data_IF_822735555194
#
_entry.id   IF_822735555194
#
_cell.length_a   1.000
_cell.length_b   1.000
_cell.length_c   1.000
_cell.angle_alpha   90.00
_cell.angle_beta   90.00
_cell.angle_gamma   90.00
#
_symmetry.space_group_name_H-M   'P 1'
#
loop_
_entity.id
_entity.type
_entity.pdbx_description
1 polymer ?
#
# COMPACT_ATOMS: atom_id res chain seq x y z
N UNK A 1 -1.23 -2.43 -31.75
CA UNK A 1 -2.74 -1.33 -31.86
C UNK A 1 -2.57 -0.70 -30.34
N UNK A 2 -2.39 0.08 -29.61
CA UNK A 2 -2.60 0.21 -28.39
C UNK A 2 -4.06 -0.15 -28.28
N UNK A 3 -4.38 -0.49 -27.10
CA UNK A 3 -5.96 -0.45 -27.08
C UNK A 3 -5.97 -0.29 -25.42
N UNK A 4 -6.84 0.76 -24.69
CA UNK A 4 -6.98 0.94 -23.53
C UNK A 4 -8.55 0.44 -23.34
N UNK A 5 -8.45 0.13 -22.16
CA UNK A 5 -9.83 -1.13 -21.69
C UNK A 5 -10.48 -1.15 -20.48
N UNK A 6 -11.16 -0.03 -19.91
CA UNK A 6 -11.86 -0.27 -18.80
C UNK A 6 -12.27 -1.53 -18.23
N UNK A 7 -11.88 -2.12 -17.40
CA UNK A 7 -12.89 -3.56 -16.60
C UNK A 7 -13.64 -3.53 -16.07
N UNK A 8 -14.63 -3.54 -15.62
CA UNK A 8 -15.49 -4.01 -14.08
C UNK A 8 -15.98 -5.76 -14.71
N UNK A 9 -15.65 -6.61 -13.69
CA UNK A 9 -15.70 -7.70 -13.02
C UNK A 9 -16.84 -8.01 -11.94
N UNK A 10 -17.18 -8.96 -11.95
CA UNK A 10 -18.43 -9.20 -11.13
C UNK A 10 -17.92 -10.67 -11.00
N UNK A 11 -18.50 -11.34 -10.35
CA UNK A 11 -18.59 -13.06 -10.34
C UNK A 11 -19.61 -13.34 -9.85
N UNK A 12 -20.77 -14.71 -10.15
CA UNK A 12 -21.64 -15.25 -9.51
C UNK A 12 -21.22 -16.66 -9.35
N UNK A 13 -22.11 -17.69 -8.42
CA UNK A 13 -21.99 -18.99 -8.99
C UNK A 13 -23.12 -18.83 -10.22
N UNK A 14 -24.35 -18.06 -10.38
CA UNK A 14 -25.14 -18.56 -11.15
C UNK A 14 -24.72 -17.81 -12.75
N UNK A 15 -25.18 -18.50 -13.81
CA UNK A 15 -25.03 -17.60 -15.36
C UNK A 15 -25.76 -16.04 -15.21
N UNK A 16 -25.20 -15.25 -16.05
CA UNK A 16 -25.32 -13.67 -16.00
C UNK A 16 -26.57 -13.90 -17.61
N UNK A 17 -27.74 -13.78 -17.13
CA UNK A 17 -28.69 -12.94 -18.10
C UNK A 17 -28.99 -11.97 -18.19
N UNK A 18 -28.65 -10.74 -19.45
CA UNK A 18 -28.61 -9.28 -19.92
C UNK A 18 -29.87 -8.81 -20.44
N UNK A 19 -30.18 -10.04 -21.01
CA UNK A 19 -31.60 -9.40 -21.65
C UNK A 19 -32.40 -8.25 -21.79
N UNK A 20 -33.07 -8.75 -20.18
CA UNK A 20 -33.64 -7.88 -19.39
C UNK A 20 -33.03 -6.33 -18.91
N UNK A 21 -31.89 -6.60 -19.44
CA UNK A 21 -31.39 -5.47 -19.13
C UNK A 21 -31.07 -4.29 -20.58
N UNK A 22 -30.67 -4.80 -21.34
CA UNK A 22 -29.74 -4.38 -22.63
C UNK A 22 -31.09 -5.48 -24.07
N UNK A 23 -32.27 -5.11 -23.46
CA UNK A 23 -33.14 -5.80 -24.82
C UNK A 23 -32.83 -5.32 -25.99
N UNK A 24 -32.23 -4.09 -26.27
CA UNK A 24 -32.22 -3.55 -27.52
C UNK A 24 -30.42 -4.34 -28.09
N UNK A 25 -30.05 -4.86 -27.60
CA UNK A 25 -28.27 -4.95 -27.89
C UNK A 25 -28.76 -6.46 -28.54
N UNK A 26 -27.67 -6.41 -29.75
CA UNK A 26 -27.49 -7.93 -30.35
C UNK A 26 -26.92 -8.75 -28.99
N UNK A 27 -27.18 -9.91 -29.16
CA UNK A 27 -26.49 -10.69 -28.40
C UNK A 27 -25.67 -11.66 -29.37
N UNK A 28 -24.29 -12.49 -29.37
CA UNK A 28 -23.37 -13.27 -30.05
C UNK A 28 -22.82 -13.85 -29.02
N UNK A 29 -22.89 -14.90 -29.34
CA UNK A 29 -21.63 -16.21 -28.82
C UNK A 29 -20.42 -16.11 -29.65
N UNK A 30 -19.48 -15.31 -28.94
CA UNK A 30 -17.59 -15.71 -30.04
C UNK A 30 -17.62 -16.54 -28.68
N UNK A 31 -16.07 -17.28 -29.44
CA UNK A 31 -15.22 -17.95 -28.99
C UNK A 31 -14.25 -17.64 -28.75
N UNK A 32 -13.26 -17.55 -27.56
CA UNK A 32 -12.61 -16.85 -27.87
C UNK A 32 -11.06 -18.27 -27.07
N UNK A 33 -9.93 -18.25 -27.86
CA UNK A 33 -9.10 -19.09 -27.59
C UNK A 33 -7.61 -18.51 -27.17
N UNK A 34 -7.60 -18.67 -25.91
CA UNK A 34 -6.31 -18.31 -25.30
C UNK A 34 -5.31 -19.18 -25.26
N UNK A 35 -3.53 -18.39 -25.47
CA UNK A 35 -2.55 -19.76 -25.33
C UNK A 35 -1.96 -18.54 -24.36
N UNK A 36 -1.66 -19.43 -23.29
CA UNK A 36 -0.90 -18.38 -22.34
C UNK A 36 1.03 -17.89 -22.63
N UNK A 37 1.77 -17.02 -23.02
CA UNK A 37 1.38 -15.94 -21.98
C UNK A 37 0.35 -14.77 -22.75
N UNK A 38 0.34 -14.87 -23.78
CA UNK A 38 -1.04 -14.02 -24.09
C UNK A 38 -1.26 -13.88 -25.71
N UNK A 39 -1.31 -14.75 -26.55
CA UNK A 39 -1.72 -15.24 -27.63
C UNK A 39 -3.41 -15.39 -27.41
N UNK A 40 -3.95 -14.54 -28.75
CA UNK A 40 -5.51 -15.16 -28.60
C UNK A 40 -5.85 -15.17 -29.91
N UNK A 41 -6.97 -16.51 -30.00
CA UNK A 41 -7.58 -16.16 -31.60
C UNK A 41 -9.31 -15.11 -31.24
N UNK A 42 -9.09 -14.71 -31.79
CA UNK A 42 -10.48 -13.68 -31.80
C UNK A 42 -10.92 -13.13 -33.07
N UNK A 43 -12.37 -13.05 -33.46
CA UNK A 43 -12.34 -13.18 -34.66
C UNK A 43 -11.88 -13.43 -36.43
N UNK A 44 -11.54 -14.20 -36.40
CA UNK A 44 -10.57 -15.31 -37.55
C UNK A 44 -9.08 -14.54 -37.66
N UNK A 45 -8.63 -13.87 -36.65
CA UNK A 45 -7.59 -13.71 -36.43
C UNK A 45 -6.52 -13.84 -35.36
N UNK A 46 -5.43 -14.06 -35.32
CA UNK A 46 -4.58 -14.15 -34.10
C UNK A 46 -4.22 -12.61 -33.86
N UNK A 47 -4.08 -12.95 -32.22
CA UNK A 47 -3.35 -11.26 -31.85
C UNK A 47 -2.46 -11.42 -30.37
N UNK A 48 -1.40 -10.90 -30.26
CA UNK A 48 -0.51 -11.01 -29.16
C UNK A 48 -0.93 -9.67 -28.34
N UNK A 49 -1.59 -10.14 -27.18
CA UNK A 49 -2.07 -8.63 -25.93
C UNK A 49 -1.06 -8.63 -24.90
N UNK A 50 -0.55 -7.42 -25.03
CA UNK A 50 0.52 -7.01 -24.12
C UNK A 50 0.16 -6.16 -22.69
N UNK A 51 0.30 -6.78 -21.62
CA UNK A 51 -0.42 -5.58 -20.65
C UNK A 51 0.36 -4.67 -20.31
N UNK A 52 0.15 -3.40 -20.53
CA UNK A 52 1.49 -2.34 -19.86
C UNK A 52 0.99 -2.17 -18.84
N UNK A 53 0.22 -1.97 -18.69
CA UNK A 53 -0.04 -1.31 -17.12
C UNK A 53 -1.98 -1.84 -16.75
N UNK A 54 -1.96 -1.59 -15.06
CA UNK A 54 -3.16 -2.02 -14.79
C UNK A 54 -3.26 -1.26 -12.95
N UNK A 55 -4.51 -1.00 -13.24
CA UNK A 55 -5.04 -0.27 -11.99
C UNK A 55 -5.98 -0.48 -11.36
N UNK A 56 -6.21 -0.43 -9.56
CA UNK A 56 -7.93 -0.39 -9.79
C UNK A 56 -8.05 0.67 -9.58
N UNK A 57 -9.33 1.20 -9.58
CA UNK A 57 -9.94 2.06 -9.50
C UNK A 57 -11.71 2.15 -8.75
N UNK A 58 -11.83 3.14 -7.96
CA UNK A 58 -12.68 2.96 -7.01
C UNK A 58 -13.69 4.24 -7.96
N UNK A 59 -15.11 4.06 -8.38
CA UNK A 59 -16.20 5.40 -8.43
C UNK A 59 -17.43 4.87 -7.60
N UNK A 60 -18.51 5.94 -7.21
CA UNK A 60 -19.52 5.25 -6.98
C UNK A 60 -19.84 3.99 -6.18
N UNK A 61 -18.59 3.94 -5.41
CA UNK A 61 -18.95 2.49 -4.73
C UNK A 61 -18.47 1.15 -5.03
N UNK A 62 -18.47 1.67 -6.76
CA UNK A 62 -17.66 -0.11 -7.52
C UNK A 62 -16.14 0.08 -7.31
N UNK A 63 -15.71 -0.91 -7.95
CA UNK A 63 -14.13 -0.90 -7.63
C UNK A 63 -13.88 -1.88 -9.68
N UNK A 64 -13.28 -1.17 -9.98
CA UNK A 64 -12.98 -1.52 -11.71
C UNK A 64 -11.65 -1.59 -11.53
N UNK A 65 -11.17 -2.61 -12.81
CA UNK A 65 -9.72 -3.04 -13.06
C UNK A 65 -9.65 -2.27 -14.26
N UNK A 66 -8.93 -1.01 -14.31
CA UNK A 66 -8.18 -0.41 -15.57
C UNK A 66 -6.89 -1.30 -16.29
N UNK A 67 -6.92 -1.50 -17.81
CA UNK A 67 -6.00 -2.04 -18.18
C UNK A 67 -5.61 -1.55 -19.15
N UNK A 68 -4.18 -0.87 -19.55
CA UNK A 68 -4.31 -0.56 -20.80
C UNK A 68 -3.16 -1.69 -21.62
N UNK A 69 -3.25 -1.97 -22.40
CA UNK A 69 -2.43 -3.16 -23.01
C UNK A 69 -2.28 -2.57 -24.96
N UNK A 70 -1.47 -3.19 -25.42
CA UNK A 70 -0.93 -3.36 -26.38
C UNK A 70 -0.73 -4.72 -27.63
N UNK A 71 -2.47 -4.43 -28.00
CA UNK A 71 -2.76 -5.66 -28.77
C UNK A 71 -1.96 -5.55 -30.45
N UNK A 72 -1.43 -6.71 -30.82
CA UNK A 72 -0.99 -7.01 -32.03
C UNK A 72 -1.34 -7.56 -33.04
N UNK A 73 -2.29 -7.49 -33.68
CA UNK A 73 -2.74 -8.50 -34.33
C UNK A 73 -1.72 -8.75 -36.10
N UNK A 74 -2.19 -10.61 -35.87
CA UNK A 74 -0.97 -10.97 -36.73
C UNK A 74 -1.82 -11.27 -37.98
N UNK A 75 -1.78 -10.15 -39.21
CA UNK A 75 -2.31 -10.83 -41.08
C UNK A 75 -2.00 -12.52 -41.08
N UNK A 76 -0.81 -12.90 -41.34
CA UNK A 76 -0.14 -13.82 -41.28
C UNK A 76 1.26 -14.78 -40.74
N UNK A 77 1.33 -16.13 -40.67
CA UNK A 77 2.07 -16.72 -39.74
C UNK A 77 3.70 -16.64 -40.30
N UNK A 78 4.62 -15.56 -39.55
CA UNK A 78 5.57 -15.33 -39.81
C UNK A 78 6.35 -16.19 -38.88
N UNK A 79 7.66 -16.67 -39.63
CA UNK A 79 8.76 -17.52 -38.63
C UNK A 79 9.13 -16.99 -37.04
N UNK A 80 9.38 -15.69 -37.53
CA UNK A 80 9.06 -14.87 -36.21
C UNK A 80 7.79 -15.04 -35.25
N UNK A 81 6.78 -14.93 -35.55
CA UNK A 81 5.71 -15.24 -34.64
C UNK A 81 5.69 -16.65 -34.47
N UNK A 82 6.34 -17.46 -34.81
CA UNK A 82 5.95 -18.66 -34.89
C UNK A 82 7.11 -19.40 -33.47
N UNK A 83 8.07 -18.86 -33.39
CA UNK A 83 8.95 -18.85 -32.63
C UNK A 83 8.51 -18.10 -31.13
N UNK A 84 8.17 -17.32 -31.11
CA UNK A 84 7.55 -16.25 -30.61
C UNK A 84 6.50 -17.39 -29.60
N UNK A 85 5.71 -17.88 -30.61
CA UNK A 85 4.26 -18.97 -30.23
C UNK A 85 5.06 -20.00 -29.31
N UNK A 86 5.66 -20.74 -30.30
CA UNK A 86 6.63 -22.41 -29.38
C UNK A 86 7.65 -21.34 -27.93
N UNK A 87 7.84 -20.51 -28.37
CA UNK A 87 9.12 -19.98 -27.09
C UNK A 87 7.20 -19.72 -25.82
N UNK A 88 6.40 -19.16 -26.06
CA UNK A 88 5.46 -19.25 -24.86
C UNK A 88 4.21 -20.47 -25.14
N UNK A 89 4.51 -21.56 -25.63
CA UNK A 89 3.43 -22.59 -25.36
C UNK A 89 4.23 -23.70 -24.99
N UNK A 90 5.50 -23.91 -25.57
CA UNK A 90 6.23 -24.98 -25.78
C UNK A 90 6.29 -26.11 -24.51
N UNK A 91 6.45 -25.62 -23.51
CA UNK A 91 6.23 -26.23 -22.19
C UNK A 91 4.96 -26.21 -21.57
N UNK A 92 4.03 -26.38 -22.32
CA UNK A 92 2.78 -26.59 -21.52
C UNK A 92 2.08 -27.96 -22.80
N UNK A 93 1.42 -28.91 -21.56
CA UNK A 93 0.59 -29.97 -22.35
C UNK A 93 -0.49 -29.76 -22.95
N UNK A 94 -1.18 -28.25 -22.49
CA UNK A 94 -1.84 -28.03 -22.97
C UNK A 94 -2.25 -26.47 -22.56
N UNK A 95 -1.80 -25.80 -23.64
CA UNK A 95 -1.24 -24.41 -23.77
C UNK A 95 -2.93 -23.55 -23.96
N UNK A 96 -3.73 -24.31 -24.84
CA UNK A 96 -5.17 -23.94 -25.21
C UNK A 96 -6.34 -23.85 -24.43
N UNK A 97 -6.75 -22.42 -24.04
CA UNK A 97 -7.88 -22.63 -22.99
C UNK A 97 -9.22 -21.91 -23.70
N UNK A 98 -10.12 -22.34 -23.94
CA UNK A 98 -11.22 -21.85 -24.73
C UNK A 98 -12.39 -21.13 -24.16
N UNK A 99 -12.88 -19.81 -24.40
CA UNK A 99 -13.75 -18.93 -23.34
C UNK A 99 -14.91 -19.04 -24.59
N UNK A 100 -16.19 -19.50 -24.35
CA UNK A 100 -17.44 -19.46 -24.64
C UNK A 100 -17.84 -18.36 -24.58
N UNK A 101 -18.40 -16.78 -24.95
CA UNK A 101 -18.57 -15.65 -24.19
C UNK A 101 -19.91 -15.45 -24.65
N UNK A 102 -20.90 -15.07 -23.91
CA UNK A 102 -21.80 -14.42 -24.53
C UNK A 102 -22.00 -12.68 -24.79
N UNK A 103 -21.67 -12.21 -25.34
CA UNK A 103 -21.50 -10.57 -25.47
C UNK A 103 -22.80 -9.71 -26.02
N UNK A 104 -23.29 -8.59 -25.54
CA UNK A 104 -23.78 -7.69 -26.00
C UNK A 104 -23.12 -6.37 -26.00
N UNK A 105 -23.52 -6.02 -27.76
CA UNK A 105 -22.42 -5.13 -27.97
C UNK A 105 -23.50 -3.73 -27.77
N UNK A 106 -22.87 -2.92 -26.84
CA UNK A 106 -23.58 -1.83 -26.74
C UNK A 106 -23.87 -0.68 -27.38
N UNK A 107 -22.52 -0.48 -27.79
CA UNK A 107 -21.98 0.73 -29.31
C UNK A 107 -20.95 0.23 -29.35
N UNK A 108 -20.24 1.11 -30.68
CA UNK A 108 -18.88 0.96 -31.30
C UNK A 108 -17.75 0.62 -30.15
N UNK A 109 -17.57 1.48 -28.84
CA UNK A 109 -16.98 1.58 -28.37
C UNK A 109 -17.32 0.40 -27.05
N UNK A 110 -17.94 -0.11 -26.15
CA UNK A 110 -18.28 -0.71 -25.78
C UNK A 110 -19.67 -2.46 -26.07
N UNK A 111 -18.90 -2.82 -24.78
CA UNK A 111 -19.55 -4.26 -24.82
C UNK A 111 -19.64 -4.76 -22.87
N UNK A 112 -20.42 -5.73 -23.00
CA UNK A 112 -20.71 -6.47 -21.56
C UNK A 112 -20.87 -8.12 -22.77
N UNK A 113 -19.67 -8.56 -21.79
CA UNK A 113 -20.17 -10.12 -21.71
C UNK A 113 -19.62 -10.97 -20.45
N UNK A 114 -20.37 -12.34 -20.53
CA UNK A 114 -20.26 -13.63 -20.09
C UNK A 114 -19.87 -14.65 -20.12
N UNK A 115 -19.08 -14.98 -19.07
CA UNK A 115 -18.08 -16.04 -19.36
C UNK A 115 -18.14 -17.15 -18.19
N UNK A 116 -18.50 -18.73 -18.55
CA UNK A 116 -17.95 -19.41 -17.41
C UNK A 116 -15.99 -19.27 -17.26
N UNK A 117 -15.65 -19.21 -15.90
CA UNK A 117 -14.49 -19.67 -15.18
C UNK A 117 -14.53 -20.75 -14.63
N UNK A 118 -13.35 -21.45 -14.81
CA UNK A 118 -12.44 -22.62 -14.23
C UNK A 118 -12.83 -22.66 -13.02
N UNK A 119 -12.91 -21.94 -11.70
CA UNK A 119 -13.11 -22.01 -10.81
C UNK A 119 -14.73 -22.60 -10.25
N UNK A 120 -15.67 -22.87 -11.74
CA UNK A 120 -17.14 -22.94 -11.07
C UNK A 120 -17.77 -21.83 -11.34
N UNK A 121 -17.21 -20.56 -11.15
CA UNK A 121 -18.12 -19.20 -11.33
C UNK A 121 -18.28 -18.83 -13.20
N UNK A 122 -19.23 -17.77 -12.78
CA UNK A 122 -19.56 -17.18 -13.91
C UNK A 122 -18.79 -15.59 -13.92
N UNK A 123 -18.56 -14.78 -15.08
CA UNK A 123 -17.49 -13.74 -14.74
C UNK A 123 -19.08 -12.74 -16.11
N UNK A 124 -19.20 -11.50 -15.35
CA UNK A 124 -19.51 -10.47 -16.28
C UNK A 124 -18.93 -9.52 -16.06
N UNK A 125 -18.10 -9.04 -17.56
CA UNK A 125 -17.24 -8.01 -17.62
C UNK A 125 -17.76 -6.54 -18.88
N UNK A 126 -17.57 -5.93 -17.94
CA UNK A 126 -17.67 -4.31 -18.74
C UNK A 126 -16.67 -4.40 -19.64
N UNK A 127 -16.63 -4.06 -20.86
CA UNK A 127 -15.54 -3.54 -21.46
C UNK A 127 -15.57 -2.32 -22.49
N UNK A 128 -15.00 -1.32 -22.19
CA UNK A 128 -14.96 0.18 -23.04
C UNK A 128 -13.69 0.45 -23.42
N UNK A 129 -13.36 0.58 -24.71
CA UNK A 129 -12.36 0.57 -25.16
C UNK A 129 -12.32 1.98 -25.93
N UNK A 130 -11.13 2.44 -25.41
CA UNK A 130 -10.62 4.42 -25.68
C UNK A 130 -9.37 4.42 -26.21
N UNK A 131 -9.46 5.64 -27.85
CA UNK A 131 -8.54 5.28 -28.67
C UNK A 131 -7.99 4.63 -29.65
N UNK A 132 -7.28 4.88 -30.64
CA UNK A 132 -7.13 3.96 -31.46
C UNK A 132 -5.50 4.45 -32.22
N UNK A 133 -4.75 3.51 -33.12
CA UNK A 133 -3.36 4.19 -33.53
C UNK A 133 -2.99 5.02 -33.98
N UNK A 134 -4.00 5.94 -34.15
CA UNK A 134 -4.20 6.81 -35.18
C UNK A 134 -3.95 8.41 -34.23
N UNK A 135 -4.10 7.97 -33.25
CA UNK A 135 -4.31 9.15 -31.90
C UNK A 135 -3.83 8.70 -30.75
N UNK A 136 -2.61 8.94 -30.50
CA UNK A 136 -2.39 8.27 -28.90
C UNK A 136 -3.01 9.14 -27.97
N UNK A 137 -3.55 8.63 -27.06
CA UNK A 137 -4.37 9.12 -26.22
C UNK A 137 -3.43 10.44 -25.21
N UNK A 138 -3.49 11.86 -25.75
CA UNK A 138 -3.56 12.73 -24.39
C UNK A 138 -4.02 12.15 -23.34
N UNK A 139 -3.35 12.14 -21.82
CA UNK A 139 -4.20 11.91 -20.62
C UNK A 139 -5.33 12.29 -20.58
N UNK A 140 -6.43 11.74 -20.76
CA UNK A 140 -7.46 11.85 -20.19
C UNK A 140 -7.98 12.28 -18.68
N UNK A 141 -8.10 13.69 -18.47
CA UNK A 141 -8.54 13.87 -17.07
C UNK A 141 -9.70 12.98 -16.89
N UNK A 142 -9.51 12.90 -15.21
CA UNK A 142 -10.25 11.45 -15.11
C UNK A 142 -12.42 12.09 -14.78
N UNK A 143 -12.15 13.39 -15.20
CA UNK A 143 -13.55 14.02 -14.89
C UNK A 143 -14.26 13.69 -16.97
N UNK A 144 -13.13 13.78 -17.78
CA UNK A 144 -13.06 13.19 -19.15
C UNK A 144 -13.66 11.81 -18.98
N UNK A 145 -13.02 11.31 -18.42
CA UNK A 145 -13.05 9.72 -18.63
C UNK A 145 -14.43 9.53 -18.15
N UNK A 146 -15.13 10.07 -16.51
CA UNK A 146 -16.35 9.76 -15.95
C UNK A 146 -17.31 10.12 -16.70
N UNK A 147 -17.65 11.17 -17.59
CA UNK A 147 -18.71 11.96 -18.62
C UNK A 147 -19.00 11.11 -19.80
N UNK A 148 -17.83 10.69 -20.10
CA UNK A 148 -17.85 9.58 -21.28
C UNK A 148 -18.42 7.98 -20.67
N UNK A 149 -17.98 7.77 -19.55
CA UNK A 149 -18.68 6.54 -18.99
C UNK A 149 -19.45 6.67 -18.55
N UNK A 150 -20.50 8.12 -18.34
CA UNK A 150 -22.05 8.62 -17.42
C UNK A 150 -22.82 7.87 -18.64
N UNK A 151 -22.61 7.42 -19.41
CA UNK A 151 -23.74 6.98 -20.62
C UNK A 151 -24.38 5.50 -20.52
N UNK A 152 -23.53 4.88 -19.49
CA UNK A 152 -23.25 3.78 -19.74
C UNK A 152 -23.72 2.91 -18.07
N UNK A 153 -24.08 4.16 -17.31
CA UNK A 153 -24.43 4.16 -15.88
C UNK A 153 -25.24 3.19 -15.66
N UNK A 154 -26.54 2.59 -16.45
CA UNK A 154 -27.17 1.83 -16.08
C UNK A 154 -26.79 0.15 -15.68
N UNK A 155 -25.24 0.08 -16.66
CA UNK A 155 -24.35 -1.23 -16.61
C UNK A 155 -24.36 -1.06 -15.05
N UNK A 156 -23.67 -0.11 -14.70
CA UNK A 156 -22.63 0.09 -13.53
C UNK A 156 -24.13 -0.14 -12.22
N UNK A 157 -24.75 0.13 -12.71
CA UNK A 157 -25.93 0.13 -11.55
C UNK A 157 -26.56 -1.78 -11.02
N UNK A 158 -26.37 -2.42 -12.60
CA UNK A 158 -27.20 -3.82 -12.27
C UNK A 158 -25.91 -4.03 -11.25
N UNK A 159 -24.62 -4.14 -12.16
CA UNK A 159 -23.48 -4.74 -11.79
C UNK A 159 -23.04 -4.33 -9.94
N UNK A 160 -23.67 -2.93 -9.55
CA UNK A 160 -23.55 -2.93 -8.26
C UNK A 160 -24.87 -4.30 -7.39
N UNK A 161 -25.02 -4.78 -7.86
CA UNK A 161 -26.42 -5.68 -7.47
C UNK A 161 -25.31 -6.97 -6.71
N UNK A 162 -23.89 -7.31 -7.46
CA UNK A 162 -23.18 -8.57 -7.14
C UNK A 162 -21.86 -8.22 -6.56
N UNK A 163 -21.63 -9.30 -5.62
CA UNK A 163 -21.00 -9.56 -4.99
C UNK A 163 -19.32 -9.20 -5.81
N UNK A 164 -18.82 -8.29 -5.03
CA UNK A 164 -17.64 -8.06 -5.49
C UNK A 164 -16.52 -9.23 -5.49
N UNK A 165 -15.33 -9.16 -6.15
CA UNK A 165 -14.81 -10.71 -6.41
C UNK A 165 -13.46 -10.44 -5.37
N UNK A 166 -13.29 -12.41 -4.88
CA UNK A 166 -13.16 -12.93 -3.97
C UNK A 166 -11.20 -11.95 -3.80
N UNK A 167 -10.51 -11.49 -2.58
CA UNK A 167 -9.20 -10.95 -2.30
C UNK A 167 -8.66 -11.13 -1.11
N UNK A 168 -7.42 -11.22 -1.46
CA UNK A 168 -6.58 -11.21 0.16
C UNK A 168 -5.68 -10.02 0.44
N UNK A 169 -6.14 -9.75 1.70
CA UNK A 169 -5.08 -8.64 2.15
C UNK A 169 -3.77 -9.38 2.68
N UNK A 170 -2.65 -9.21 2.51
CA UNK A 170 -1.36 -9.20 2.95
C UNK A 170 -1.29 -8.76 4.17
N UNK A 171 -1.50 -9.71 5.68
CA UNK A 171 -1.23 -9.22 7.02
C UNK A 171 0.00 -9.29 7.42
N UNK A 172 1.27 -9.61 6.40
CA UNK A 172 2.26 -9.19 7.02
C UNK A 172 2.96 -8.00 6.54
N UNK A 173 2.22 -6.96 6.02
CA UNK A 173 2.76 -5.88 5.88
C UNK A 173 3.60 -5.21 7.04
N UNK A 174 4.13 -4.70 6.97
CA UNK A 174 5.32 -4.04 7.56
C UNK A 174 5.51 -2.39 7.53
N UNK A 175 5.54 -1.78 8.25
CA UNK A 175 5.79 -0.41 8.23
C UNK A 175 6.54 -0.13 7.24
N UNK A 176 6.67 0.97 6.53
CA UNK A 176 7.53 1.99 5.50
C UNK A 176 8.61 2.32 5.80
N UNK A 177 9.94 1.97 6.06
CA UNK A 177 11.06 3.03 6.00
C UNK A 177 11.01 4.34 5.83
N UNK A 178 11.41 5.03 7.07
CA UNK A 178 11.08 6.36 7.58
C UNK A 178 12.66 6.84 7.87
N UNK A 179 13.16 8.01 6.59
CA UNK A 179 14.38 8.38 6.81
C UNK A 179 14.43 9.96 6.87
N UNK A 180 15.04 10.07 7.56
CA UNK A 180 15.23 11.20 8.90
C UNK A 180 16.03 12.07 8.14
N UNK A 181 15.54 13.52 7.33
CA UNK A 181 16.72 14.64 6.42
C UNK A 181 16.54 15.78 7.42
N UNK A 182 17.48 16.82 7.12
CA UNK A 182 17.13 18.19 7.50
C UNK A 182 16.61 18.64 7.46
N UNK A 183 16.50 18.79 5.93
CA UNK A 183 14.93 19.62 4.95
C UNK A 183 14.75 18.76 3.78
N UNK A 184 13.81 18.90 3.55
CA UNK A 184 12.80 18.41 2.16
C UNK A 184 13.35 19.47 0.79
N UNK A 185 14.72 20.53 0.54
CA UNK A 185 14.80 21.25 -0.54
C UNK A 185 14.63 19.86 -1.70
N UNK A 186 13.65 20.06 -2.64
CA UNK A 186 14.33 19.28 -4.10
C UNK A 186 13.57 17.83 -3.93
N UNK A 187 12.75 17.91 -3.01
CA UNK A 187 12.42 16.40 -2.80
C UNK A 187 10.91 16.49 -3.52
N UNK A 188 10.30 16.08 -4.74
CA UNK A 188 9.52 15.64 -5.48
C UNK A 188 8.30 15.07 -4.21
N UNK A 189 7.56 14.98 -3.72
CA UNK A 189 6.45 14.52 -3.11
C UNK A 189 5.34 15.32 -2.56
N UNK A 190 4.51 14.82 -1.56
CA UNK A 190 3.48 15.42 -0.90
C UNK A 190 3.94 15.41 0.59
N UNK A 191 3.61 16.58 0.84
CA UNK A 191 3.84 16.81 2.46
C UNK A 191 2.69 16.51 3.24
N UNK A 192 3.31 16.11 5.04
CA UNK A 192 1.75 16.40 5.93
C UNK A 192 2.54 16.25 7.30
N UNK A 193 1.62 16.65 8.16
CA UNK A 193 2.42 16.75 9.78
C UNK A 193 2.82 15.04 10.06
N UNK A 194 4.18 15.02 10.41
CA UNK A 194 4.28 14.02 11.64
C UNK A 194 3.70 14.11 12.88
N UNK A 195 2.80 12.84 12.79
CA UNK A 195 1.71 13.11 13.93
C UNK A 195 2.73 12.31 14.94
N UNK A 196 2.58 12.70 16.34
CA UNK A 196 3.08 11.87 17.50
C UNK A 196 1.88 10.86 17.98
N UNK A 197 2.24 9.29 17.88
CA UNK A 197 1.23 8.39 18.17
C UNK A 197 1.79 6.90 17.97
N UNK A 198 1.35 6.14 18.35
CA UNK A 198 1.18 4.56 17.95
C UNK A 198 1.46 4.10 16.79
N UNK A 199 1.84 4.09 16.08
CA UNK A 199 1.83 3.26 14.23
C UNK A 199 1.32 2.03 14.74
N UNK A 200 0.73 1.81 13.46
CA UNK A 200 0.05 0.38 13.28
C UNK A 200 -0.64 0.58 12.15
N UNK A 201 -1.04 -1.08 11.45
CA UNK A 201 -1.90 -1.30 10.20
C UNK A 201 -3.55 -1.25 10.48
N UNK A 202 -3.97 -1.17 9.86
CA UNK A 202 -5.77 -0.93 9.57
C UNK A 202 -5.95 -1.83 8.42
N UNK A 203 -6.69 -3.48 8.85
CA UNK A 203 -7.28 -3.67 7.42
C UNK A 203 -8.75 -3.70 7.45
N UNK A 204 -9.56 -3.32 6.80
CA UNK A 204 -10.52 -2.71 6.71
C UNK A 204 -11.45 -3.81 5.59
N UNK A 205 -12.17 -4.63 5.84
CA UNK A 205 -13.28 -6.03 5.60
C UNK A 205 -14.46 -5.10 5.34
N UNK A 206 -15.37 -6.12 4.54
CA UNK A 206 -16.93 -5.72 4.02
C UNK A 206 -17.48 -5.04 5.04
N UNK A 207 -17.47 -5.62 6.65
CA UNK A 207 -18.28 -5.58 8.29
C UNK A 207 -17.49 -5.20 8.61
N UNK A 208 -16.41 -5.64 9.04
CA UNK A 208 -15.64 -5.52 10.35
C UNK A 208 -14.20 -4.34 9.81
N UNK A 209 -13.51 -3.91 11.12
CA UNK A 209 -12.20 -3.77 10.81
C UNK A 209 -11.27 -4.31 11.80
N UNK A 210 -10.27 -4.71 11.33
CA UNK A 210 -9.20 -5.04 12.16
C UNK A 210 -7.86 -4.09 12.42
N UNK A 211 -7.38 -4.04 13.37
CA UNK A 211 -6.50 -3.13 13.84
C UNK A 211 -5.36 -3.89 14.55
N UNK A 212 -3.93 -3.23 14.29
CA UNK A 212 -2.96 -4.16 14.16
C UNK A 212 -1.75 -3.06 14.90
N UNK A 213 -1.74 -3.10 16.07
CA UNK A 213 -0.74 -2.07 16.63
C UNK A 213 0.66 -2.56 16.74
N UNK A 214 2.19 -1.27 17.01
CA UNK A 214 3.02 -1.03 17.34
C UNK A 214 2.92 -2.13 18.78
N UNK A 215 3.69 -2.66 19.50
CA UNK A 215 3.31 -3.23 20.37
C UNK A 215 2.64 -4.24 21.14
N UNK A 216 2.17 -4.92 19.79
CA UNK A 216 1.52 -6.23 20.10
C UNK A 216 -0.14 -6.28 20.14
N UNK A 217 -0.87 -4.83 20.09
CA UNK A 217 -2.22 -4.73 20.26
C UNK A 217 -2.81 -5.53 19.25
N UNK A 218 -3.74 -5.85 19.74
CA UNK A 218 -4.95 -6.20 18.28
C UNK A 218 -6.06 -6.18 18.48
N UNK A 219 -6.68 -5.22 17.91
CA UNK A 219 -8.75 -4.68 17.51
C UNK A 219 -9.13 -5.46 16.68
N UNK A 220 -10.92 -5.66 16.97
CA UNK A 220 -11.60 -6.01 16.03
C UNK A 220 -12.64 -5.24 16.24
N UNK A 221 -13.09 -4.61 15.19
CA UNK A 221 -14.65 -3.72 15.52
C UNK A 221 -15.43 -4.34 14.35
N UNK A 222 -16.48 -5.07 15.17
CA UNK A 222 -17.35 -5.44 13.88
C UNK A 222 -18.70 -4.39 13.54
N UNK A 223 -19.00 -4.50 12.39
CA UNK A 223 -20.50 -3.76 11.47
C UNK A 223 -19.67 -2.31 11.63
N UNK A 224 -18.68 -1.51 11.05
CA UNK A 224 -17.92 -0.94 10.77
C UNK A 224 -16.84 -0.97 10.20
N UNK A 225 -16.62 -0.18 8.44
CA UNK A 225 -15.87 -0.47 7.73
C UNK A 225 -15.38 0.89 6.89
N UNK A 226 -14.05 0.52 6.88
CA UNK A 226 -13.72 1.92 5.64
C UNK A 226 -13.42 1.95 4.34
N UNK A 227 -14.07 0.30 3.79
CA UNK A 227 -14.40 -0.12 2.74
C UNK A 227 -14.15 -1.39 2.82
N UNK A 228 -14.28 -2.03 1.33
CA UNK A 228 -14.19 -3.16 1.50
C UNK A 228 -12.36 -3.78 1.02
N UNK A 229 -12.38 -4.63 1.25
CA UNK A 229 -10.80 -5.37 1.23
C UNK A 229 -9.58 -4.04 1.10
N UNK A 230 -9.25 -3.09 1.96
CA UNK A 230 -7.97 -2.19 2.40
C UNK A 230 -6.99 -2.37 3.26
N UNK A 231 -6.06 -2.23 3.40
CA UNK A 231 -5.00 -1.78 4.03
C UNK A 231 -4.28 -0.61 4.52
N UNK A 232 -4.69 -0.30 5.79
CA UNK A 232 -4.06 1.22 5.56
C UNK A 232 -3.11 1.00 6.82
N UNK A 233 -1.86 2.03 6.34
CA UNK A 233 -1.09 2.56 7.83
C UNK A 233 -1.78 3.44 8.73
N UNK A 234 -1.73 3.64 10.06
CA UNK A 234 -2.10 4.64 10.67
C UNK A 234 -1.36 5.16 11.77
N UNK A 235 -1.86 5.92 12.36
CA UNK A 235 -1.25 6.62 13.69
C UNK A 235 -1.99 6.81 14.56
N UNK A 236 -2.42 5.74 15.85
CA UNK A 236 -3.38 6.10 17.26
C UNK A 236 -2.72 6.93 18.29
N UNK A 237 -3.32 8.21 18.18
CA UNK A 237 -2.87 9.37 18.94
C UNK A 237 -3.19 9.06 20.33
N UNK A 238 -2.79 9.50 21.27
CA UNK A 238 -3.03 9.58 22.87
C UNK A 238 -4.62 10.16 23.43
N UNK A 239 -5.41 10.08 22.91
CA UNK A 239 -6.64 10.46 22.91
C UNK A 239 -7.49 9.46 22.13
N UNK A 240 -7.18 8.50 21.42
CA UNK A 240 -7.63 7.04 20.84
C UNK A 240 -8.35 7.73 19.50
N UNK A 241 -7.94 8.66 19.13
CA UNK A 241 -8.17 8.71 17.72
C UNK A 241 -7.66 7.75 16.70
N UNK A 242 -7.70 7.11 15.78
CA UNK A 242 -6.75 6.50 14.66
C UNK A 242 -6.74 8.36 12.89
N UNK A 243 -5.69 8.12 12.98
CA UNK A 243 -5.37 9.27 11.49
C UNK A 243 -4.53 7.66 10.41
N UNK A 244 -5.47 7.81 9.86
CA UNK A 244 -5.21 6.98 8.23
C UNK A 244 -3.96 8.00 7.82
N UNK A 245 -2.53 7.19 7.62
CA UNK A 245 -2.02 7.96 6.96
C UNK A 245 -1.88 7.30 5.75
N UNK A 246 -1.52 6.20 5.16
CA UNK A 246 -1.31 5.68 3.81
C UNK A 246 -2.00 4.46 3.34
N UNK A 247 -2.38 4.19 1.85
CA UNK A 247 -3.05 3.05 1.71
C UNK A 247 -1.59 2.18 1.27
N UNK A 248 -1.69 1.33 1.60
CA UNK A 248 -1.16 -0.07 0.99
C UNK A 248 -1.46 -0.94 0.06
N UNK A 249 -3.02 -1.03 0.09
CA UNK A 249 -3.29 -2.16 -0.67
C UNK A 249 -4.79 -1.96 -0.61
N UNK A 250 -5.22 -2.09 -1.72
CA UNK A 250 -6.98 -1.85 -1.97
C UNK A 250 -7.28 -3.67 -2.95
N UNK A 251 -8.15 -3.80 -2.54
CA UNK A 251 -8.81 -5.40 -3.22
C UNK A 251 -8.14 -6.56 -3.47
N UNK A 252 -6.62 -6.24 -2.62
CA UNK A 252 -5.45 -7.78 -2.94
C UNK A 252 -4.43 -6.76 -3.80
N UNK A 253 -4.42 -5.76 -4.51
CA UNK A 253 -3.28 -4.74 -4.83
C UNK A 253 -2.59 -3.88 -3.86
N UNK A 254 -1.21 -4.20 -4.34
CA UNK A 254 -0.46 -3.23 -3.70
C UNK A 254 -0.52 -2.07 -3.76
N UNK A 255 -0.38 -0.79 -3.65
CA UNK A 255 -0.55 0.58 -3.94
C UNK A 255 0.69 1.58 -4.30
N UNK A 256 1.86 0.70 -4.39
CA UNK A 256 3.31 0.96 -4.71
C UNK A 256 3.35 1.35 -5.90
N UNK A 257 2.73 0.68 -6.83
CA UNK A 257 2.68 0.80 -8.16
C UNK A 257 1.77 1.91 -8.69
N UNK A 258 1.17 2.53 -7.86
CA UNK A 258 -0.11 3.34 -8.69
C UNK A 258 0.61 4.63 -8.11
N UNK A 259 0.13 6.19 -8.70
CA UNK A 259 0.23 7.41 -8.79
C UNK A 259 0.35 7.66 -7.47
N UNK A 260 1.26 7.95 -6.40
CA UNK A 260 0.85 7.61 -4.77
C UNK A 260 0.22 9.81 -4.44
N UNK A 261 0.34 10.19 -5.64
CA UNK A 261 0.22 11.75 -5.39
C UNK A 261 -1.86 11.77 -5.42
N UNK A 262 -2.14 10.64 -6.12
CA UNK A 262 -3.79 10.42 -6.49
C UNK A 262 -4.30 9.62 -5.20
N UNK A 263 -3.04 8.76 -4.29
CA UNK A 263 -3.65 7.70 -3.35
C UNK A 263 -3.81 8.38 -1.93
N UNK A 264 -3.18 9.62 -2.06
CA UNK A 264 -2.46 10.12 -0.94
C UNK A 264 -3.42 11.26 -1.00
N UNK A 265 -3.59 12.55 -1.55
CA UNK A 265 -4.16 13.33 -1.86
C UNK A 265 -5.57 13.28 -1.94
N UNK A 266 -5.90 12.84 -3.00
CA UNK A 266 -7.33 11.95 -4.01
C UNK A 266 -8.01 11.01 -2.68
N UNK A 267 -7.65 9.89 -3.20
CA UNK A 267 -8.38 9.04 -2.42
C UNK A 267 -8.67 9.04 -1.12
N UNK A 268 -7.30 8.78 -0.09
CA UNK A 268 -7.44 8.99 1.27
C UNK A 268 -8.65 9.98 1.84
N UNK A 269 -8.29 11.17 1.09
CA UNK A 269 -9.13 12.04 1.64
C UNK A 269 -10.45 12.08 1.79
N UNK A 270 -11.00 11.57 0.96
CA UNK A 270 -12.28 11.24 0.38
C UNK A 270 -12.84 10.29 0.59
N UNK A 271 -12.23 9.41 1.77
CA UNK A 271 -13.38 8.12 2.36
C UNK A 271 -14.28 8.83 3.47
N UNK A 272 -14.95 8.08 3.06
CA UNK A 272 -16.05 8.17 4.16
C UNK A 272 -15.81 7.31 5.68
N UNK A 273 -15.51 8.16 6.89
CA UNK A 273 -14.91 7.58 7.90
C UNK A 273 -15.83 6.96 9.12
N UNK A 274 -16.16 5.69 9.82
CA UNK A 274 -16.77 5.80 10.69
C UNK A 274 -15.88 6.67 12.31
N UNK A 275 -17.38 6.85 12.98
CA UNK A 275 -16.14 7.59 14.40
C UNK A 275 -14.92 7.35 14.75
N UNK A 276 -14.41 7.94 15.36
CA UNK A 276 -12.82 7.60 15.96
C UNK A 276 -11.69 7.46 14.72
N UNK A 277 -12.00 7.81 13.53
CA UNK A 277 -10.92 7.60 12.61
C UNK A 277 -10.85 9.30 11.86
N UNK A 278 -9.79 9.36 11.41
CA UNK A 278 -9.45 10.60 10.59
C UNK A 278 -8.60 10.36 9.38
N UNK A 279 -8.57 11.10 8.21
CA UNK A 279 -7.25 10.95 7.70
C UNK A 279 -6.09 12.12 7.39
N UNK A 280 -4.94 12.01 7.10
CA UNK A 280 -3.75 12.36 7.49
C UNK A 280 -3.98 13.28 5.89
N UNK A 281 -3.77 14.78 6.19
CA UNK A 281 -4.11 15.72 5.43
C UNK A 281 -2.95 15.92 4.72
N UNK A 282 -2.52 15.60 3.36
CA UNK A 282 -1.10 15.71 2.71
C UNK A 282 -1.81 17.33 1.82
N UNK A 283 -0.45 17.58 1.71
CA UNK A 283 -0.34 19.02 0.40
C UNK A 283 0.69 18.99 0.03
N UNK A 284 0.63 20.10 -1.37
CA UNK A 284 2.03 20.18 -1.94
C UNK A 284 3.01 20.38 -1.48
N UNK A 285 3.20 21.34 -0.47
CA UNK A 285 4.02 22.45 -0.01
C UNK A 285 3.44 22.43 1.91
N UNK A 286 4.95 22.73 2.61
CA UNK A 286 4.35 22.63 4.15
C UNK A 286 3.81 23.94 4.66
N UNK A 287 3.86 25.45 3.82
CA UNK A 287 2.73 26.41 4.43
C UNK A 287 1.09 26.07 3.97
N UNK A 288 1.32 25.16 2.92
CA UNK A 288 -0.21 24.45 2.98
C UNK A 288 -0.76 24.05 3.98
N UNK A 289 -0.18 23.39 4.41
CA UNK A 289 -0.62 22.34 5.42
C UNK A 289 -1.58 23.34 6.45
N UNK A 290 -2.61 22.65 7.10
CA UNK A 290 -3.86 23.26 7.60
C UNK A 290 -3.33 23.10 9.12
N UNK A 291 -3.76 23.64 9.89
CA UNK A 291 -3.72 23.63 11.43
C UNK A 291 -4.15 22.13 11.90
N UNK A 292 -3.44 21.81 12.77
CA UNK A 292 -4.17 20.37 13.19
C UNK A 292 -4.38 20.69 14.84
N UNK A 293 -5.32 20.08 15.62
CA UNK A 293 -5.57 19.97 16.99
C UNK A 293 -4.35 18.82 17.58
N UNK A 294 -3.88 18.53 16.61
CA UNK A 294 -3.37 16.88 17.16
C UNK A 294 -1.80 17.44 17.32
N UNK A 295 -0.88 17.00 18.41
CA UNK A 295 0.23 17.00 18.51
C UNK A 295 1.02 16.59 17.42
N UNK A 296 2.26 17.56 16.95
CA UNK A 296 2.91 16.93 16.14
C UNK A 296 4.83 17.15 15.89
N UNK A 297 5.49 16.42 15.59
CA UNK A 297 7.03 16.45 15.21
C UNK A 297 7.71 16.66 14.36
N UNK A 298 7.11 17.79 13.72
CA UNK A 298 7.91 18.05 12.58
C UNK A 298 6.94 17.64 11.19
N UNK A 299 7.49 17.64 10.46
CA UNK A 299 6.58 16.92 8.86
C UNK A 299 7.16 15.63 8.12
N UNK A 300 6.65 14.71 7.70
CA UNK A 300 6.90 14.32 6.65
C UNK A 300 6.79 14.30 5.06
N UNK A 301 7.58 14.21 4.35
CA UNK A 301 7.77 14.27 2.84
C UNK A 301 7.40 12.48 2.67
N UNK A 302 6.33 12.22 1.44
CA UNK A 302 5.75 11.07 0.82
C UNK A 302 6.71 11.11 -0.63
N UNK A 303 7.56 10.73 -0.84
CA UNK A 303 7.98 11.03 -2.18
C UNK A 303 6.88 10.33 -3.41
N UNK A 304 6.52 10.83 -3.94
CA UNK A 304 5.35 10.40 -5.06
C UNK A 304 5.67 9.56 -6.70
N UNK A 305 6.84 9.21 -6.40
CA UNK A 305 7.62 8.50 -7.68
C UNK A 305 8.00 7.45 -6.98
N UNK A 306 8.30 7.02 -5.99
CA UNK A 306 9.80 5.97 -5.53
C UNK A 306 8.81 5.47 -4.09
N UNK A 307 8.16 6.24 -3.99
CA UNK A 307 7.21 6.00 -2.56
C UNK A 307 7.85 5.65 -1.36
N UNK A 308 9.05 6.55 -1.25
CA UNK A 308 10.09 6.52 -0.28
C UNK A 308 9.41 7.45 0.74
N UNK A 309 9.26 7.46 2.38
CA UNK A 309 9.04 8.30 3.17
C UNK A 309 10.30 9.20 3.85
N UNK A 310 10.01 10.41 4.23
CA UNK A 310 11.16 11.14 4.57
C UNK A 310 10.64 11.92 5.88
N UNK A 311 11.07 12.47 6.86
CA UNK A 311 11.00 13.16 8.01
C UNK A 311 11.95 13.79 8.25
N UNK A 312 11.24 15.52 8.19
CA UNK A 312 12.03 16.03 9.13
C UNK A 312 11.48 16.44 10.74
N UNK A 313 12.49 16.50 11.53
CA UNK A 313 12.23 16.86 12.76
C UNK A 313 12.69 17.95 13.28
N UNK A 314 12.14 19.27 14.26
CA UNK A 314 12.60 20.18 15.03
C UNK A 314 13.61 20.13 16.05
N UNK A 315 12.98 18.60 16.98
CA UNK A 315 14.08 18.62 17.58
C UNK A 315 14.49 17.01 18.02
N UNK A 316 15.94 16.78 17.89
CA UNK A 316 15.98 15.67 17.99
C UNK A 316 16.27 14.63 19.35
N UNK A 317 15.91 13.57 19.42
CA UNK A 317 15.88 12.30 20.70
C UNK A 317 16.83 11.38 20.29
N UNK A 318 17.21 10.72 21.78
CA UNK A 318 17.59 9.31 21.51
C UNK A 318 16.94 8.91 22.49
N UNK A 319 16.30 7.59 22.05
CA UNK A 319 16.05 6.34 23.11
C UNK A 319 17.41 5.76 23.76
N UNK A 320 16.94 5.77 24.77
CA UNK A 320 18.41 5.31 25.61
C UNK A 320 17.70 4.58 26.87
N UNK A 321 18.44 3.32 27.15
CA UNK A 321 18.10 2.36 28.39
C UNK A 321 18.85 3.20 29.62
N UNK A 322 18.20 3.47 30.72
CA UNK A 322 18.55 3.50 31.66
C UNK A 322 18.96 2.86 32.95
N UNK A 323 19.68 2.99 33.35
CA UNK A 323 20.72 2.10 34.37
C UNK A 323 21.61 2.40 35.43
N UNK A 324 20.98 2.71 36.49
CA UNK A 324 22.26 3.20 37.61
C UNK A 324 22.42 4.07 37.57
N UNK A 325 21.89 5.24 37.12
CA UNK A 325 22.31 6.56 36.93
C UNK A 325 22.60 6.99 35.92
N UNK A 326 23.04 5.81 34.97
CA UNK A 326 23.17 6.51 33.90
C UNK A 326 22.56 5.91 32.72
N UNK A 327 22.23 6.41 31.21
CA UNK A 327 21.69 6.66 29.80
C UNK A 327 23.13 5.59 28.95
N UNK A 328 22.51 4.36 28.72
CA UNK A 328 23.24 3.48 28.14
C UNK A 328 23.32 3.07 26.45
N UNK A 329 24.46 3.54 25.92
CA UNK A 329 23.96 3.46 24.28
C UNK A 329 24.70 2.43 23.78
N UNK A 330 24.76 1.59 23.04
CA UNK A 330 25.25 0.52 21.96
C UNK A 330 26.76 1.50 21.57
N UNK A 331 27.67 0.28 21.44
CA UNK A 331 29.07 1.01 20.95
C UNK A 331 29.38 0.52 19.71
N UNK A 332 30.20 1.44 18.39
CA UNK A 332 30.12 0.78 17.38
C UNK A 332 30.98 -0.28 16.53
N UNK A 333 32.12 -0.49 17.68
CA UNK A 333 33.26 -1.09 16.66
C UNK A 333 33.16 -2.27 17.79
N UNK A 334 32.98 -2.96 18.48
CA UNK A 334 33.28 -4.05 19.15
C UNK A 334 32.13 -4.52 20.24
N UNK A 335 31.88 -6.40 20.29
CA UNK A 335 31.41 -6.13 21.36
C UNK A 335 31.63 -6.26 22.38
N UNK A 336 30.46 -5.84 23.58
CA UNK A 336 30.94 -5.35 24.92
C UNK A 336 31.42 -3.92 25.05
N UNK A 337 31.74 -2.86 24.26
CA UNK A 337 31.78 -2.22 24.19
C UNK A 337 30.93 -1.05 24.10
N UNK A 338 30.52 -0.21 25.35
CA UNK A 338 29.12 0.28 25.38
C UNK A 338 29.65 2.15 25.54
N UNK A 339 28.69 2.91 25.22
CA UNK A 339 28.98 4.51 25.81
C UNK A 339 27.53 4.71 26.46
N UNK A 340 28.08 5.31 27.21
CA UNK A 340 26.97 5.90 28.88
C UNK A 340 27.24 7.84 28.84
N UNK A 341 26.08 8.17 29.49
CA UNK A 341 26.23 9.43 29.97
C UNK A 341 25.08 9.37 31.07
N UNK A 342 25.82 10.13 32.15
CA UNK A 342 24.96 10.77 33.90
C UNK A 342 23.18 11.09 33.42
N UNK A 343 22.59 10.28 33.83
CA UNK A 343 21.28 11.02 33.94
C UNK A 343 21.14 11.99 35.11
N UNK A 344 20.10 13.22 34.57
CA UNK A 344 20.19 14.55 35.06
C UNK A 344 19.19 14.42 35.83
N UNK A 345 18.19 13.82 35.49
CA UNK A 345 16.94 13.26 36.84
C UNK A 345 17.10 12.28 37.74
N UNK A 346 16.53 12.20 38.61
CA UNK A 346 16.76 11.35 39.12
C UNK A 346 15.02 10.59 39.69
N UNK A 347 15.14 9.20 40.60
CA UNK A 347 13.85 8.25 40.43
C UNK A 347 13.67 7.60 39.44
N UNK A 348 14.65 7.76 38.10
CA UNK A 348 14.39 6.56 36.82
C UNK A 348 14.79 5.22 37.11
N UNK A 349 13.87 4.37 36.43
CA UNK A 349 13.64 2.67 36.83
C UNK A 349 14.49 2.20 35.87
N UNK A 350 15.72 1.66 36.65
CA UNK A 350 16.36 0.50 35.62
C UNK A 350 15.49 -0.34 34.78
N UNK A 351 16.67 -0.48 33.43
CA UNK A 351 16.09 -1.48 32.60
C UNK A 351 14.87 -0.82 31.90
N UNK A 352 14.64 0.28 31.98
CA UNK A 352 13.65 0.97 30.53
C UNK A 352 14.05 2.06 29.84
N UNK A 353 13.23 1.70 28.73
CA UNK A 353 13.80 2.66 27.75
C UNK A 353 13.15 4.56 28.06
N UNK A 354 14.04 5.32 28.10
CA UNK A 354 13.32 7.59 28.38
C UNK A 354 14.19 7.53 26.55
N UNK A 355 12.74 8.71 26.25
CA UNK A 355 13.66 9.47 25.07
C UNK A 355 14.37 10.92 25.75
N UNK A 356 15.34 10.94 25.52
CA UNK A 356 16.44 12.06 26.05
C UNK A 356 16.16 12.87 24.41
N UNK A 357 16.32 14.27 25.34
CA UNK A 357 16.42 15.30 24.05
C UNK A 357 18.20 15.46 24.14
N UNK A 358 18.65 16.05 22.77
CA UNK A 358 20.00 16.30 22.15
C UNK A 358 20.61 17.63 23.05
N UNK A 359 19.73 18.54 23.09
CA UNK A 359 20.25 19.43 22.98
C UNK A 359 20.68 19.71 24.66
N UNK A 360 20.12 19.16 25.33
CA UNK A 360 20.07 19.10 26.81
C UNK A 360 20.72 17.77 27.59
N UNK A 361 20.46 16.36 27.06
CA UNK A 361 20.40 15.87 27.62
C UNK A 361 19.20 15.00 29.09
N UNK A 362 18.52 16.41 28.88
CA UNK A 362 16.88 15.90 29.55
C UNK A 362 16.22 14.80 29.28
N UNK A 363 15.43 14.44 30.01
CA UNK A 363 14.47 12.78 30.01
C UNK A 363 13.51 14.53 29.41
N UNK A 364 12.61 13.45 28.43
CA UNK A 364 11.81 13.92 27.78
C UNK A 364 10.42 13.09 28.19
N UNK A 365 10.36 11.91 28.50
CA UNK A 365 9.84 11.10 28.52
C UNK A 365 9.78 9.45 28.97
N UNK A 366 9.23 8.84 29.58
CA UNK A 366 9.30 7.17 29.21
C UNK A 366 8.85 6.39 28.24
N UNK A 367 9.54 6.11 27.47
CA UNK A 367 9.09 5.07 26.12
C UNK A 367 8.61 3.62 27.22
N UNK A 368 7.55 3.59 27.46
CA UNK A 368 6.43 2.00 27.72
C UNK A 368 6.29 1.64 26.44
N UNK A 369 6.21 1.73 24.84
CA UNK A 369 6.26 1.07 23.75
C UNK A 369 8.07 0.60 23.23
N UNK A 370 8.91 0.60 23.99
CA UNK A 370 9.84 0.04 23.71
C UNK A 370 10.91 -0.62 25.04
N UNK A 371 11.31 -1.59 24.34
CA UNK A 371 11.99 -2.68 25.10
C UNK A 371 13.59 -2.41 24.84
N UNK A 372 13.95 -1.82 23.80
CA UNK A 372 15.70 -1.26 23.30
C UNK A 372 15.60 0.21 22.94
N UNK A 373 16.64 0.65 23.20
CA UNK A 373 17.31 1.87 22.75
C UNK A 373 17.51 1.93 20.76
N UNK A 374 17.90 2.82 20.88
CA UNK A 374 18.33 2.86 19.37
C UNK A 374 19.62 2.44 19.21
N UNK A 375 19.65 1.85 17.72
CA UNK A 375 20.99 1.42 17.20
C UNK A 375 21.65 2.61 17.33
N UNK A 376 23.50 2.15 17.14
CA UNK A 376 24.19 2.83 17.00
C UNK A 376 23.93 3.95 15.68
N UNK A 377 23.57 2.91 14.68
CA UNK A 377 23.69 3.65 13.23
C UNK A 377 22.74 4.59 13.36
N UNK A 378 21.32 4.22 14.00
CA UNK A 378 20.50 5.59 14.48
C UNK A 378 20.91 6.87 14.91
N UNK A 379 22.05 6.68 15.91
CA UNK A 379 22.28 7.52 16.98
C UNK A 379 23.57 8.66 16.41
N UNK A 380 24.30 8.00 15.40
CA UNK A 380 25.17 8.40 14.20
C UNK A 380 24.53 9.46 13.49
N UNK A 381 23.46 8.67 12.88
CA UNK A 381 22.34 9.79 12.00
C UNK A 381 21.77 10.92 13.00
N UNK A 382 21.54 10.83 13.91
CA UNK A 382 21.21 11.78 15.11
C UNK A 382 22.18 12.74 15.51
N UNK A 383 23.16 12.41 15.62
CA UNK A 383 24.46 13.48 15.88
C UNK A 383 24.51 13.68 14.79
N UNK A 384 24.60 13.43 13.76
CA UNK A 384 25.23 14.15 12.63
C UNK A 384 24.45 15.36 11.78
N UNK A 385 22.89 15.33 13.07
CA UNK A 385 21.97 16.82 11.99
C UNK A 385 21.88 17.23 13.66
N UNK A 386 22.12 16.84 14.73
CA UNK A 386 22.75 17.31 15.72
C UNK A 386 23.29 17.37 16.92
N UNK A 387 24.40 18.12 17.34
CA UNK A 387 25.37 17.96 18.13
C UNK A 387 24.75 17.60 19.20
N UNK A 388 25.52 16.65 20.23
CA UNK A 388 25.04 16.76 21.54
C UNK A 388 25.33 17.78 22.17
N UNK A 389 24.43 18.27 23.67
CA UNK A 389 24.85 19.26 23.95
C UNK A 389 24.82 18.71 25.90
N UNK A 390 24.14 17.08 25.63
CA UNK A 390 23.73 16.83 27.30
C UNK A 390 25.28 16.92 28.09
N UNK A 391 25.28 16.02 29.10
CA UNK A 391 26.22 15.52 29.69
C UNK A 391 27.15 14.39 29.17
N UNK A 392 28.57 14.72 29.63
CA UNK A 392 29.51 14.39 28.55
C UNK A 392 29.44 12.50 28.50
N UNK A 393 29.45 12.05 27.05
CA UNK A 393 29.56 10.44 26.80
C UNK A 393 30.75 10.06 27.01
N UNK A 394 30.66 9.08 27.85
CA UNK A 394 32.00 8.26 28.13
C UNK A 394 31.88 6.63 27.41
N UNK A 395 33.12 6.28 26.85
CA UNK A 395 32.96 5.13 26.34
C UNK A 395 33.27 4.08 28.07
N UNK A 396 32.55 2.86 27.90
CA UNK A 396 33.03 1.46 28.64
C UNK A 396 32.97 0.31 28.33
N UNK A 397 33.38 -0.67 28.59
CA UNK A 397 33.76 -1.59 28.52
C UNK A 397 32.73 -2.60 29.22
N UNK A 398 31.55 -3.28 29.19
CA UNK A 398 30.89 -3.88 30.29
C UNK A 398 31.95 -5.25 30.23
N UNK A 399 32.61 -5.51 31.11
CA UNK A 399 33.06 -6.24 31.86
C UNK A 399 31.84 -7.62 32.13
N UNK A 400 31.70 -8.35 31.47
CA UNK A 400 30.65 -10.16 31.61
C UNK A 400 31.37 -10.56 32.61
N UNK A 401 30.88 -10.74 33.91
CA UNK A 401 31.38 -11.73 35.30
C UNK A 401 30.88 -12.09 34.64
N UNK A 402 31.96 -13.71 34.06
CA UNK A 402 31.62 -14.97 33.73
C UNK A 402 31.55 -15.99 35.35
N UNK A 403 30.03 -15.83 36.21
CA UNK A 403 29.70 -16.70 37.30
C UNK A 403 29.84 -18.26 36.46
N UNK A 404 31.50 -18.41 37.05
CA UNK A 404 31.62 -20.35 36.95
C UNK A 404 31.13 -20.54 38.06
N UNK A 405 29.90 -21.42 37.34
CA UNK A 405 29.18 -22.61 38.42
C UNK A 405 30.32 -23.37 38.23
N UNK A 406 31.05 -23.94 39.61
CA UNK A 406 31.69 -24.73 40.27
C UNK A 406 30.73 -26.56 40.11
N UNK A 407 31.12 -26.97 38.94
CA UNK A 407 30.87 -27.91 39.24
C UNK A 407 31.00 -28.76 40.41
N UNK A 408 29.98 -29.28 41.21
CA UNK A 408 30.37 -30.03 42.60
C UNK A 408 30.81 -31.88 42.01
N UNK A 409 32.11 -32.05 42.02
CA UNK A 409 32.38 -33.47 41.53
C UNK A 409 31.45 -33.94 42.34
N UNK A 410 31.26 -35.10 42.26
CA UNK A 410 31.03 -36.30 43.19
C UNK A 410 31.94 -37.08 43.39
N UNK A 411 32.70 -37.42 44.08
CA UNK A 411 33.65 -38.34 44.89
C UNK A 411 32.71 -39.18 45.65
N UNK A 412 32.74 -40.57 45.11
CA UNK A 412 33.24 -41.74 45.93
C UNK A 412 31.11 -42.17 46.51
#
# INVERSE_FOLDING_TARGET
MHEYEFRYVVQDSAPFFLQDIFPECTVKVQHVWYVKPHFRYKNKRLETKHIISTEAVFYDGLWFKWVHSLETPHVSWSSLTDKKFLDAAGNFQCPFRNETRHVWTLDNQAQVYTFAHPDGTYRLVFEWEYGVFSKPIKNLDTESLLENLGKYWKVYEYFRSFSSPPYRLNETFSRKPVTCVANFQGVEGVVAHKLDGTFGLVYSFPDYIKEKWEGGIYKIHKGITLGDGMVFSAEKLSNGIVVLLDVYQVRGFPTVQWNREIVLINFLQHLSLPEGYETQKYCQRVEELPMTRHETDGYIVHNTKTDKILKVKHTHSLDVVYMDGYFWLPGKEKPGLYRRFKALEKGLQNGHVYEVSVKNGGVLRKRNDRFVGNTWKQIENILEKQSWQGSPIHEVVKVVKTTKRRRKENIG
#
